data_IF_538004471310
#
_entry.id   IF_538004471310
#
_cell.length_a   1.000
_cell.length_b   1.000
_cell.length_c   1.000
_cell.angle_alpha   90.00
_cell.angle_beta   90.00
_cell.angle_gamma   90.00
#
_symmetry.space_group_name_H-M   'P 1'
#
loop_
_entity.id
_entity.type
_entity.pdbx_description
1 polymer ?
#
# COMPACT_ATOMS: atom_id res chain seq x y z
N UNK A 1 -31.47 11.52 -16.25
CA UNK A 1 -31.47 12.85 -16.69
C UNK A 1 -30.21 13.53 -15.52
N UNK A 2 -29.16 13.73 -15.16
CA UNK A 2 -28.37 14.66 -14.28
C UNK A 2 -28.75 15.47 -13.68
N UNK A 3 -29.52 15.00 -12.13
CA UNK A 3 -29.45 16.62 -11.06
C UNK A 3 -28.68 17.41 -11.18
N UNK A 4 -28.69 18.59 -11.46
CA UNK A 4 -28.29 20.11 -11.10
C UNK A 4 -27.59 19.82 -9.96
N UNK A 5 -27.99 19.24 -8.77
CA UNK A 5 -27.54 19.60 -7.54
C UNK A 5 -26.66 18.51 -7.22
N UNK A 6 -26.64 16.79 -7.73
CA UNK A 6 -25.80 16.19 -7.83
C UNK A 6 -24.53 16.27 -8.63
N UNK A 7 -24.65 17.47 -9.87
CA UNK A 7 -23.57 18.02 -10.46
C UNK A 7 -22.67 18.68 -9.42
N UNK A 8 -23.10 20.07 -8.80
CA UNK A 8 -22.59 20.70 -7.78
C UNK A 8 -21.69 20.12 -6.67
N UNK A 9 -22.82 19.13 -6.49
CA UNK A 9 -22.13 18.63 -5.30
C UNK A 9 -20.62 17.74 -5.53
N UNK A 10 -20.95 17.04 -6.43
CA UNK A 10 -19.68 16.45 -7.38
C UNK A 10 -18.45 17.39 -7.52
N UNK A 11 -18.58 18.30 -8.18
CA UNK A 11 -17.80 19.65 -8.29
C UNK A 11 -17.29 20.32 -6.79
N UNK A 12 -17.92 20.38 -6.14
CA UNK A 12 -17.91 20.59 -4.20
C UNK A 12 -16.44 19.80 -3.90
N UNK A 13 -17.06 18.37 -3.72
CA UNK A 13 -15.97 17.33 -3.47
C UNK A 13 -14.73 16.94 -4.41
N UNK A 14 -14.64 18.11 -5.53
CA UNK A 14 -13.55 17.65 -6.05
C UNK A 14 -12.57 18.99 -6.22
N UNK A 15 -13.21 20.22 -5.79
CA UNK A 15 -12.44 21.45 -5.91
C UNK A 15 -12.38 22.05 -4.61
N UNK A 16 -13.53 21.95 -3.62
CA UNK A 16 -12.72 22.03 -1.89
C UNK A 16 -12.71 20.84 -1.18
N UNK A 17 -13.44 19.90 -1.28
CA UNK A 17 -13.00 18.41 -0.54
C UNK A 17 -11.78 17.19 -0.72
N UNK A 18 -10.84 17.71 -1.85
CA UNK A 18 -9.94 16.95 -1.90
C UNK A 18 -10.33 15.55 -2.33
N UNK A 19 -11.40 15.01 -3.20
CA UNK A 19 -11.45 14.20 -3.94
C UNK A 19 -10.93 14.12 -4.97
N UNK A 20 -9.69 12.68 -5.22
CA UNK A 20 -9.21 12.54 -6.11
C UNK A 20 -9.28 10.82 -6.67
N UNK A 21 -8.78 10.83 -7.71
CA UNK A 21 -8.26 9.40 -7.98
C UNK A 21 -7.25 9.04 -7.88
N UNK A 22 -6.86 8.46 -6.72
CA UNK A 22 -5.26 8.45 -6.43
C UNK A 22 -4.56 7.95 -7.29
N UNK A 23 -4.78 6.86 -8.34
CA UNK A 23 -4.09 5.90 -8.88
C UNK A 23 -5.36 5.50 -10.46
N UNK A 24 -4.33 5.48 -11.57
CA UNK A 24 -5.15 4.02 -12.66
C UNK A 24 -3.92 3.15 -12.84
N UNK A 25 -4.05 2.03 -12.21
CA UNK A 25 -2.91 1.78 -12.37
C UNK A 25 -3.30 0.20 -13.36
N UNK A 26 -2.71 -0.13 -14.54
CA UNK A 26 -2.55 -1.42 -14.95
C UNK A 26 -1.95 -2.32 -14.95
N UNK A 27 -2.63 -3.41 -14.50
CA UNK A 27 -2.00 -4.92 -14.03
C UNK A 27 -1.53 -5.63 -15.29
N UNK A 28 -0.21 -6.06 -15.55
CA UNK A 28 0.54 -6.61 -16.43
C UNK A 28 0.32 -8.14 -16.34
N UNK A 29 0.34 -9.35 -16.64
CA UNK A 29 0.95 -10.21 -16.75
C UNK A 29 2.63 -10.04 -17.53
N UNK A 30 3.39 -10.66 -16.84
CA UNK A 30 4.90 -10.72 -17.12
C UNK A 30 5.16 -12.39 -16.89
N UNK A 31 4.28 -13.51 -17.09
CA UNK A 31 4.18 -14.71 -17.28
C UNK A 31 5.06 -15.80 -18.30
N UNK A 32 4.81 -14.81 -19.59
CA UNK A 32 4.70 -15.19 -21.11
C UNK A 32 6.94 -14.46 -21.09
N UNK A 33 7.28 -14.01 -20.48
CA UNK A 33 8.44 -12.87 -20.43
C UNK A 33 9.07 -13.99 -20.05
N UNK A 34 9.12 -14.97 -19.39
CA UNK A 34 10.15 -15.90 -18.88
C UNK A 34 10.88 -17.05 -20.12
N UNK A 35 12.32 -16.64 -19.51
CA UNK A 35 13.10 -17.01 -20.56
C UNK A 35 14.25 -18.13 -20.22
N UNK A 36 15.21 -18.34 -21.12
CA UNK A 36 16.29 -19.07 -20.65
C UNK A 36 17.48 -18.40 -20.03
N UNK A 37 17.36 -17.20 -20.50
CA UNK A 37 18.77 -15.87 -20.67
C UNK A 37 17.63 -14.81 -19.39
N UNK A 38 18.53 -14.05 -18.86
CA UNK A 38 18.10 -13.17 -17.82
C UNK A 38 17.89 -11.99 -19.21
N UNK A 39 19.36 -11.70 -19.92
CA UNK A 39 18.53 -10.61 -20.75
C UNK A 39 17.37 -10.48 -22.04
N UNK A 40 16.66 -11.84 -22.50
CA UNK A 40 15.92 -11.93 -23.27
C UNK A 40 15.02 -12.00 -21.99
N UNK A 41 14.77 -11.90 -20.94
CA UNK A 41 13.41 -11.91 -19.92
C UNK A 41 13.53 -10.47 -19.80
N UNK A 42 14.90 -9.51 -19.88
CA UNK A 42 14.62 -7.89 -19.60
C UNK A 42 14.25 -7.81 -20.89
N UNK A 43 14.36 -7.98 -22.17
CA UNK A 43 14.04 -8.02 -23.34
C UNK A 43 12.68 -7.76 -23.63
N UNK A 44 12.05 -9.10 -23.03
CA UNK A 44 10.59 -9.85 -23.45
C UNK A 44 9.86 -8.40 -22.38
N UNK A 45 10.23 -8.24 -21.06
CA UNK A 45 9.69 -7.88 -20.00
C UNK A 45 9.47 -5.81 -20.39
N UNK A 46 10.34 -5.36 -21.16
CA UNK A 46 10.48 -4.08 -21.98
C UNK A 46 9.62 -3.81 -22.45
N UNK A 47 9.70 -4.77 -23.66
CA UNK A 47 9.08 -4.76 -25.06
C UNK A 47 7.41 -4.93 -24.60
N UNK A 48 7.04 -6.03 -23.89
CA UNK A 48 5.70 -5.66 -23.25
C UNK A 48 4.88 -4.66 -22.59
N UNK A 49 5.87 -4.53 -21.28
CA UNK A 49 5.57 -3.07 -21.27
C UNK A 49 5.69 -1.81 -21.78
N UNK A 50 5.99 -1.39 -22.52
CA UNK A 50 6.40 -0.31 -23.80
C UNK A 50 5.29 -0.59 -24.56
N UNK A 51 4.39 -1.82 -24.85
CA UNK A 51 3.76 -1.75 -25.82
C UNK A 51 2.34 -1.57 -25.39
N UNK A 52 1.94 -2.46 -23.73
CA UNK A 52 0.80 -2.47 -23.37
C UNK A 52 0.52 -1.19 -22.57
N UNK A 53 1.53 -0.41 -22.39
CA UNK A 53 0.67 0.79 -21.34
C UNK A 53 1.68 2.16 -21.91
N UNK A 54 1.76 2.11 -23.30
CA UNK A 54 2.35 3.18 -24.46
C UNK A 54 1.14 4.33 -24.00
N UNK A 55 0.01 4.07 -24.15
CA UNK A 55 -0.97 5.02 -23.86
C UNK A 55 -1.57 5.54 -22.95
N UNK A 56 -1.36 4.79 -21.32
CA UNK A 56 -1.73 4.53 -20.31
C UNK A 56 -1.75 6.38 -19.58
N UNK A 57 -0.89 6.98 -19.99
CA UNK A 57 -0.30 8.12 -19.24
C UNK A 57 -1.21 9.40 -19.74
N UNK A 58 -1.26 9.55 -21.25
CA UNK A 58 -2.18 10.45 -22.03
C UNK A 58 -3.94 10.11 -21.73
N UNK A 59 -3.78 9.18 -21.44
CA UNK A 59 -5.22 8.20 -21.10
C UNK A 59 -5.65 9.18 -19.92
N UNK A 60 -4.72 8.91 -18.91
CA UNK A 60 -5.29 9.12 -17.64
C UNK A 60 -5.29 11.17 -17.97
N UNK A 61 -4.01 11.68 -18.62
CA UNK A 61 -4.31 13.17 -18.92
C UNK A 61 -5.36 13.51 -19.70
N UNK A 62 -5.87 12.71 -20.22
CA UNK A 62 -7.23 13.31 -21.18
C UNK A 62 -8.70 12.91 -20.32
N UNK A 63 -8.65 12.20 -19.75
CA UNK A 63 -9.80 11.55 -18.72
C UNK A 63 -10.38 13.18 -17.75
N UNK A 64 -8.97 13.42 -17.40
CA UNK A 64 -8.65 14.43 -16.02
C UNK A 64 -9.17 15.56 -16.84
N UNK A 65 -8.91 15.60 -17.84
CA UNK A 65 -9.17 17.09 -18.43
C UNK A 65 -10.86 17.24 -18.96
N UNK A 66 -11.55 16.07 -19.29
CA UNK A 66 -12.46 15.94 -19.90
C UNK A 66 -13.32 15.69 -18.65
N UNK A 67 -13.39 15.44 -17.73
CA UNK A 67 -14.15 15.13 -16.77
C UNK A 67 -13.75 16.13 -15.30
N UNK A 68 -12.92 16.54 -15.36
CA UNK A 68 -12.31 17.69 -14.21
C UNK A 68 -11.93 16.80 -13.04
N UNK A 69 -11.31 15.57 -13.11
CA UNK A 69 -11.22 14.92 -11.97
C UNK A 69 -9.84 14.63 -11.83
N UNK A 70 -9.43 14.85 -10.43
CA UNK A 70 -7.85 15.03 -10.61
C UNK A 70 -7.31 13.49 -10.63
N UNK A 71 -6.35 13.10 -11.47
CA UNK A 71 -5.64 11.62 -11.57
C UNK A 71 -4.39 11.80 -10.71
N UNK A 72 -3.83 11.69 -10.12
CA UNK A 72 -2.92 11.71 -9.10
C UNK A 72 -1.74 11.10 -9.97
N UNK A 73 -1.85 9.69 -9.93
CA UNK A 73 -0.92 8.85 -10.51
C UNK A 73 -1.19 7.85 -11.39
N UNK A 74 -0.26 7.49 -12.57
CA UNK A 74 -0.76 6.58 -13.31
C UNK A 74 0.66 5.30 -12.80
N UNK A 75 0.17 4.11 -12.83
CA UNK A 75 1.10 3.04 -12.37
C UNK A 75 1.15 1.51 -12.73
N UNK A 76 2.10 1.03 -12.90
CA UNK A 76 2.04 -0.48 -13.48
C UNK A 76 2.30 -1.28 -12.27
N UNK A 77 1.19 -2.30 -12.41
CA UNK A 77 1.88 -3.92 -11.59
C UNK A 77 2.24 -4.63 -12.29
N UNK A 78 3.37 -5.41 -11.70
CA UNK A 78 3.25 -6.75 -12.79
C UNK A 78 3.44 -8.06 -12.14
N UNK A 79 3.41 -9.51 -12.63
CA UNK A 79 3.58 -10.78 -12.07
C UNK A 79 4.64 -10.40 -11.19
N UNK A 80 4.31 -10.93 -9.86
CA UNK A 80 5.83 -11.23 -9.24
C UNK A 80 7.08 -11.51 -9.83
N UNK A 81 8.18 -10.65 -10.16
CA UNK A 81 9.14 -11.05 -10.46
C UNK A 81 9.75 -12.52 -10.33
N UNK A 82 9.73 -12.92 -8.90
CA UNK A 82 10.21 -14.00 -8.58
C UNK A 82 10.13 -15.23 -9.47
N UNK A 83 8.75 -15.13 -9.79
CA UNK A 83 8.01 -16.43 -10.36
C UNK A 83 8.78 -16.39 -12.09
N UNK A 84 8.82 -14.80 -12.57
CA UNK A 84 9.17 -14.81 -13.85
C UNK A 84 10.89 -14.88 -14.25
N UNK A 85 11.62 -14.75 -12.70
CA UNK A 85 13.36 -14.60 -13.23
C UNK A 85 13.64 -16.30 -12.58
N UNK A 86 12.65 -16.99 -12.13
CA UNK A 86 12.79 -18.28 -11.39
C UNK A 86 13.74 -19.25 -12.67
N UNK A 87 13.66 -19.26 -13.80
CA UNK A 87 14.12 -20.21 -14.17
C UNK A 87 15.72 -18.96 -15.15
N UNK A 88 15.64 -18.17 -15.12
CA UNK A 88 16.51 -17.49 -15.30
C UNK A 88 17.85 -16.75 -14.83
N UNK A 89 17.26 -16.63 -13.76
CA UNK A 89 18.30 -15.87 -12.83
C UNK A 89 18.93 -17.09 -11.80
N UNK A 90 20.70 -16.80 -11.69
CA UNK A 90 21.14 -17.72 -10.83
C UNK A 90 21.72 -17.17 -9.77
N UNK A 91 21.74 -15.60 -9.53
CA UNK A 91 22.23 -14.91 -8.39
C UNK A 91 21.67 -13.67 -8.41
N UNK A 92 21.75 -12.86 -7.09
CA UNK A 92 21.27 -12.06 -6.97
C UNK A 92 21.21 -10.53 -8.07
N UNK A 93 22.25 -10.84 -8.70
CA UNK A 93 22.75 -9.37 -9.63
C UNK A 93 21.87 -9.59 -10.70
N UNK A 94 21.38 -10.55 -10.70
CA UNK A 94 20.71 -11.35 -12.27
C UNK A 94 19.30 -10.32 -11.71
N UNK A 95 18.62 -10.24 -10.66
CA UNK A 95 17.18 -10.25 -10.62
C UNK A 95 17.03 -8.47 -10.12
N UNK A 96 18.74 -7.89 -10.04
CA UNK A 96 19.07 -6.69 -9.98
C UNK A 96 18.88 -5.85 -11.59
N UNK A 97 19.26 -6.81 -12.43
CA UNK A 97 18.87 -6.28 -14.13
C UNK A 97 17.50 -6.75 -14.58
N UNK A 98 16.80 -7.30 -14.00
CA UNK A 98 15.64 -7.19 -14.40
C UNK A 98 15.12 -6.15 -13.92
N UNK A 99 15.34 -5.67 -12.77
CA UNK A 99 14.60 -4.39 -11.58
C UNK A 99 15.17 -3.05 -12.59
N UNK A 100 16.61 -3.04 -13.17
CA UNK A 100 16.95 -2.32 -14.22
C UNK A 100 15.47 -1.95 -15.53
N UNK A 101 15.15 -3.51 -16.32
CA UNK A 101 14.47 -3.07 -17.24
C UNK A 101 12.83 -2.77 -16.72
N UNK A 102 12.38 -2.96 -15.64
CA UNK A 102 11.22 -2.86 -15.19
C UNK A 102 11.49 -1.05 -15.48
N UNK A 103 12.64 -0.76 -14.37
CA UNK A 103 12.33 1.11 -14.36
C UNK A 103 12.71 1.35 -15.55
N UNK A 104 13.42 1.07 -16.55
CA UNK A 104 13.79 1.64 -17.82
C UNK A 104 12.57 1.63 -18.60
N UNK A 105 11.64 0.16 -18.47
CA UNK A 105 10.36 0.13 -19.44
C UNK A 105 9.20 1.40 -18.48
N UNK A 106 8.73 1.51 -17.18
CA UNK A 106 8.11 2.55 -16.59
C UNK A 106 8.55 3.78 -16.78
N UNK A 107 9.73 4.06 -16.92
CA UNK A 107 9.93 5.80 -17.43
C UNK A 107 10.18 5.76 -18.63
N UNK A 108 10.28 4.72 -19.79
CA UNK A 108 10.11 4.97 -21.12
C UNK A 108 8.56 5.31 -21.60
N UNK A 109 7.30 4.81 -20.80
CA UNK A 109 5.80 4.90 -20.75
C UNK A 109 5.19 6.20 -19.71
N UNK A 110 6.54 6.59 -18.76
CA UNK A 110 6.34 8.02 -18.36
C UNK A 110 5.20 7.51 -17.23
N UNK A 111 4.84 6.31 -16.52
CA UNK A 111 4.62 6.18 -14.98
C UNK A 111 5.17 6.41 -14.02
N UNK A 112 4.47 6.50 -12.72
CA UNK A 112 4.69 7.30 -11.70
C UNK A 112 5.93 6.38 -10.57
N UNK A 113 5.08 4.89 -10.89
CA UNK A 113 5.62 3.76 -10.09
C UNK A 113 5.47 2.75 -10.47
N UNK A 114 6.06 1.61 -10.86
CA UNK A 114 5.82 0.36 -10.87
C UNK A 114 6.05 -0.75 -9.71
N UNK A 115 5.08 -1.50 -9.46
CA UNK A 115 5.29 -2.62 -8.43
C UNK A 115 5.61 -3.54 -9.28
N UNK A 116 5.81 -5.25 -8.66
CA UNK A 116 5.81 -6.69 -8.78
C UNK A 116 7.30 -7.37 -8.88
N UNK A 117 8.45 -6.17 -8.02
CA UNK A 117 9.25 -6.60 -7.49
C UNK A 117 9.23 -7.27 -6.61
N UNK A 118 8.38 -8.57 -6.73
CA UNK A 118 7.83 -9.24 -5.45
C UNK A 118 8.44 -10.79 -5.00
N UNK A 119 8.09 -10.96 -4.30
CA UNK A 119 8.41 -12.43 -3.86
C UNK A 119 7.14 -13.12 -2.65
N UNK A 120 6.46 -14.00 -2.86
CA UNK A 120 5.30 -14.60 -2.40
C UNK A 120 5.76 -16.06 -1.48
N UNK A 121 5.96 -15.81 -0.03
CA UNK A 121 6.97 -16.96 0.79
C UNK A 121 5.95 -17.32 1.76
N UNK A 122 4.66 -17.23 1.60
CA UNK A 122 4.14 -17.67 2.28
C UNK A 122 3.88 -18.63 3.22
N UNK A 123 4.54 -19.72 3.06
CA UNK A 123 4.94 -20.92 3.26
C UNK A 123 6.12 -21.37 3.66
N UNK A 124 7.03 -21.31 2.81
CA UNK A 124 7.96 -21.39 2.37
C UNK A 124 8.88 -20.92 1.22
N UNK A 125 10.19 -20.45 1.20
CA UNK A 125 11.04 -19.48 0.21
C UNK A 125 11.69 -20.22 -0.71
N UNK A 126 11.35 -20.51 -2.16
CA UNK A 126 12.40 -20.91 -2.74
C UNK A 126 13.75 -20.89 -3.23
N UNK A 127 14.33 -20.78 -3.85
CA UNK A 127 15.77 -20.28 -4.27
C UNK A 127 16.01 -19.23 -4.96
N UNK A 128 14.84 -19.23 -5.87
CA UNK A 128 14.94 -17.68 -6.42
C UNK A 128 14.18 -16.28 -5.95
N UNK A 129 13.09 -17.10 -5.01
CA UNK A 129 12.96 -16.05 -4.02
C UNK A 129 13.64 -15.52 -3.18
N UNK A 130 14.54 -16.41 -2.38
CA UNK A 130 15.39 -15.88 -1.53
C UNK A 130 16.62 -14.84 -2.57
N UNK A 131 17.10 -15.20 -4.06
CA UNK A 131 17.83 -14.43 -4.81
C UNK A 131 16.82 -13.16 -5.06
N UNK A 132 15.95 -12.75 -5.53
CA UNK A 132 15.22 -11.89 -5.16
C UNK A 132 15.40 -10.85 -4.03
N UNK A 133 14.93 -11.81 -2.86
CA UNK A 133 15.20 -10.81 -1.43
C UNK A 133 16.34 -10.28 -1.19
N UNK A 134 17.54 -11.19 -1.65
CA UNK A 134 18.66 -10.97 -1.37
C UNK A 134 19.40 -9.35 -2.21
N UNK A 135 18.61 -9.49 -3.62
CA UNK A 135 18.76 -8.35 -4.04
C UNK A 135 18.17 -7.41 -4.25
N UNK A 136 17.33 -6.92 -3.26
CA UNK A 136 16.86 -5.98 -3.17
C UNK A 136 17.36 -4.57 -2.18
N UNK A 137 18.53 -4.88 -1.95
CA UNK A 137 19.62 -3.40 -1.12
C UNK A 137 19.53 -2.80 -2.41
N UNK A 138 20.02 -3.42 -3.28
CA UNK A 138 20.96 -2.73 -4.49
C UNK A 138 19.87 -2.48 -5.78
N UNK A 139 18.70 -3.37 -5.56
CA UNK A 139 17.50 -3.26 -6.39
C UNK A 139 17.06 -1.62 -6.46
N UNK A 140 16.46 -1.29 -5.41
CA UNK A 140 15.90 -0.32 -4.69
C UNK A 140 16.74 1.01 -4.51
N UNK A 141 18.14 0.70 -4.11
CA UNK A 141 18.70 1.48 -4.22
C UNK A 141 19.29 2.11 -5.69
N UNK A 142 19.49 1.03 -7.09
CA UNK A 142 19.58 1.56 -7.98
C UNK A 142 18.45 2.05 -9.54
N UNK A 143 17.72 1.80 -8.62
CA UNK A 143 16.38 2.06 -9.30
C UNK A 143 15.38 3.02 -9.06
N UNK A 144 14.85 3.98 -9.44
CA UNK A 144 13.93 5.11 -9.32
C UNK A 144 13.13 4.82 -8.45
N UNK A 145 12.01 4.06 -9.77
CA UNK A 145 10.46 4.42 -9.66
C UNK A 145 10.20 2.57 -8.97
N UNK A 146 10.77 1.70 -8.80
CA UNK A 146 10.59 0.02 -8.59
C UNK A 146 9.73 0.16 -7.54
N UNK A 147 8.60 -0.63 -7.05
CA UNK A 147 8.24 -0.61 -5.60
C UNK A 147 8.49 -2.24 -5.69
N UNK A 148 8.68 -2.83 -4.41
CA UNK A 148 8.64 -4.03 -3.84
C UNK A 148 7.87 -4.61 -2.86
N UNK A 149 7.62 -5.97 -2.59
CA UNK A 149 6.93 -6.61 -1.73
C UNK A 149 7.04 -8.23 -1.73
N UNK A 150 7.10 -8.14 -0.56
CA UNK A 150 7.20 -9.83 0.12
C UNK A 150 6.05 -10.10 1.06
N UNK A 151 4.91 -11.35 0.39
CA UNK A 151 4.38 -11.82 1.49
C UNK A 151 4.65 -12.71 2.22
N UNK A 152 4.95 -12.56 3.57
CA UNK A 152 5.47 -13.62 4.51
C UNK A 152 4.32 -14.90 5.45
N UNK A 153 3.08 -14.43 5.20
CA UNK A 153 2.28 -15.29 5.75
C UNK A 153 1.19 -14.92 4.98
N UNK A 154 0.02 -15.83 5.67
CA UNK A 154 -1.64 -15.96 5.17
C UNK A 154 -2.21 -16.67 6.34
N UNK A 155 -3.56 -16.31 6.34
CA UNK A 155 -4.68 -16.90 6.97
C UNK A 155 -4.16 -18.32 6.88
N UNK A 156 -4.40 -19.08 5.51
CA UNK A 156 -4.32 -20.30 4.98
C UNK A 156 -2.82 -21.33 5.17
N UNK A 157 -1.88 -20.44 5.59
CA UNK A 157 -0.34 -21.01 5.76
C UNK A 157 0.22 -20.83 6.79
N UNK A 158 -0.29 -19.96 7.83
CA UNK A 158 0.81 -19.61 8.71
C UNK A 158 2.03 -18.71 7.99
N UNK A 159 3.18 -18.52 9.35
CA UNK A 159 4.16 -17.23 8.93
C UNK A 159 4.83 -18.05 8.63
N UNK A 160 5.89 -17.51 7.79
CA UNK A 160 7.02 -18.26 7.39
C UNK A 160 8.60 -16.85 8.25
N UNK A 161 8.38 -17.80 9.68
CA UNK A 161 9.46 -17.03 10.21
C UNK A 161 10.90 -17.24 9.83
N UNK A 162 11.50 -17.97 8.50
CA UNK A 162 12.70 -17.61 8.50
C UNK A 162 12.61 -16.68 7.22
N UNK A 163 11.56 -16.46 6.43
CA UNK A 163 11.40 -15.11 5.75
C UNK A 163 11.36 -13.57 6.53
N UNK A 164 10.57 -14.06 7.51
CA UNK A 164 10.74 -12.90 8.64
C UNK A 164 11.80 -12.49 9.58
N UNK A 165 12.67 -13.88 9.41
CA UNK A 165 14.15 -12.90 9.75
C UNK A 165 15.00 -12.46 8.83
N UNK A 166 15.03 -13.14 7.87
CA UNK A 166 15.93 -12.32 6.23
C UNK A 166 15.06 -11.25 6.28
N UNK A 167 13.78 -10.81 6.51
CA UNK A 167 13.42 -9.34 6.21
C UNK A 167 13.95 -8.38 7.06
N UNK A 168 13.73 -8.49 8.57
CA UNK A 168 14.89 -7.60 9.25
C UNK A 168 15.73 -7.15 8.92
N UNK A 169 16.92 -8.27 8.05
CA UNK A 169 18.39 -7.70 7.41
C UNK A 169 18.01 -6.82 6.68
N UNK A 170 17.23 -7.79 5.41
CA UNK A 170 17.57 -6.89 4.44
C UNK A 170 16.36 -5.33 4.32
N UNK A 171 15.32 -5.09 4.99
CA UNK A 171 15.35 -3.66 5.44
C UNK A 171 16.12 -2.82 6.09
N UNK A 172 17.02 -3.40 6.93
CA UNK A 172 18.39 -2.84 7.20
C UNK A 172 19.38 -2.41 6.18
N UNK A 173 19.58 -3.26 5.36
CA UNK A 173 20.51 -3.06 4.24
C UNK A 173 20.00 -2.17 3.28
N UNK A 174 19.00 -2.32 2.77
CA UNK A 174 18.03 -1.19 2.45
C UNK A 174 18.16 0.26 2.65
N UNK A 175 17.88 0.36 4.28
CA UNK A 175 18.00 1.48 4.96
C UNK A 175 19.53 1.93 4.37
N UNK A 176 20.24 1.26 4.84
CA UNK A 176 21.79 1.34 4.75
C UNK A 176 22.22 2.10 3.69
N UNK A 177 21.90 1.24 2.83
CA UNK A 177 21.89 1.40 1.05
C UNK A 177 21.86 3.07 0.34
N UNK A 178 20.55 3.35 1.18
CA UNK A 178 19.94 4.48 0.95
C UNK A 178 20.07 5.56 2.03
N UNK A 179 21.00 5.56 2.69
CA UNK A 179 21.41 6.63 3.82
C UNK A 179 21.58 7.88 3.66
N UNK A 180 21.74 8.12 2.69
CA UNK A 180 22.03 9.08 1.94
C UNK A 180 20.48 10.10 1.57
N UNK A 181 19.52 9.30 1.48
CA UNK A 181 17.82 10.02 1.11
C UNK A 181 17.09 9.47 1.94
N UNK A 182 17.37 9.87 3.68
CA UNK A 182 16.70 9.05 4.59
C UNK A 182 16.25 8.07 4.68
N UNK A 183 16.52 7.58 4.36
CA UNK A 183 16.66 5.73 3.68
C UNK A 183 15.47 5.14 2.60
N UNK A 184 15.39 6.50 2.04
CA UNK A 184 14.27 6.15 1.11
C UNK A 184 13.68 4.46 0.26
N UNK A 185 14.66 3.95 0.45
CA UNK A 185 14.43 2.68 -0.36
C UNK A 185 13.75 1.81 0.39
N UNK A 186 13.45 2.35 1.63
CA UNK A 186 12.37 1.58 2.79
C UNK A 186 11.24 1.72 2.21
N UNK A 187 10.82 2.81 2.12
CA UNK A 187 9.73 3.58 1.16
C UNK A 187 9.39 3.05 0.37
N UNK A 188 9.59 2.17 -0.58
CA UNK A 188 9.32 1.64 -1.44
C UNK A 188 9.16 -0.15 -1.35
N UNK A 189 9.61 -0.49 -0.28
CA UNK A 189 9.27 -1.65 0.05
C UNK A 189 8.37 -2.10 1.22
N UNK A 190 7.15 -3.51 1.22
CA UNK A 190 6.04 -3.54 2.14
C UNK A 190 6.60 -5.11 2.42
N UNK A 191 6.18 -5.64 4.04
CA UNK A 191 6.62 -6.74 3.86
C UNK A 191 4.53 -7.26 4.20
N UNK A 192 4.11 -8.00 3.75
CA UNK A 192 2.49 -8.66 4.02
C UNK A 192 2.46 -9.71 4.21
N UNK A 193 1.20 -9.76 5.04
CA UNK A 193 0.41 -10.89 5.15
C UNK A 193 -1.12 -10.63 4.51
N UNK A 194 -1.04 -11.75 4.00
CA UNK A 194 -2.48 -11.64 3.59
C UNK A 194 -2.96 -10.92 2.27
N UNK A 195 -1.49 -11.13 1.70
CA UNK A 195 -1.40 -9.81 0.06
C UNK A 195 -2.59 -10.11 -0.77
N UNK A 196 -3.91 -9.10 -1.17
CA UNK A 196 -4.16 -9.07 -2.32
C UNK A 196 -3.70 -9.26 -3.72
N UNK A 197 -4.39 -9.71 -4.74
CA UNK A 197 -3.65 -10.25 -5.85
C UNK A 197 -3.67 -8.91 -7.23
N UNK A 198 -4.74 -8.18 -6.21
CA UNK A 198 -5.09 -6.70 -7.37
C UNK A 198 -5.20 -5.34 -6.89
N UNK A 199 -4.02 -5.38 -6.11
CA UNK A 199 -3.68 -4.28 -5.11
C UNK A 199 -3.34 -2.66 -6.26
N UNK A 200 -3.68 -1.40 -6.16
CA UNK A 200 -3.30 -0.88 -7.36
C UNK A 200 -2.44 -0.01 -6.78
N UNK A 201 -2.31 0.00 -5.03
CA UNK A 201 -1.51 0.98 -4.41
C UNK A 201 0.46 0.38 -4.09
N UNK A 202 0.61 1.60 -4.53
CA UNK A 202 2.33 1.39 -4.28
C UNK A 202 2.64 1.61 -2.45
N UNK A 203 3.76 0.78 -1.73
CA UNK A 203 4.84 0.14 -2.53
C UNK A 203 4.50 -1.65 -3.04
N UNK A 204 3.27 -1.88 -2.63
CA UNK A 204 2.72 -3.24 -2.36
C UNK A 204 2.02 -3.83 -3.47
N UNK A 205 1.80 -3.04 -4.27
CA UNK A 205 1.20 -3.72 -5.87
C UNK A 205 1.60 -4.59 -6.18
N UNK A 206 0.81 -5.82 -6.77
CA UNK A 206 1.58 -6.70 -7.75
C UNK A 206 0.37 -6.85 -8.82
N UNK A 207 0.50 -7.75 -9.75
CA UNK A 207 -0.70 -8.43 -10.61
C UNK A 207 -0.09 -9.92 -10.37
N UNK A 208 -1.71 -10.29 -9.94
CA UNK A 208 -2.06 -11.63 -9.38
C UNK A 208 -1.55 -13.01 -10.53
N UNK A 209 -1.24 -13.92 -10.41
CA UNK A 209 -1.16 -14.88 -11.25
C UNK A 209 -2.45 -15.61 -11.99
N UNK A 210 -3.59 -15.25 -11.12
CA UNK A 210 -4.95 -15.73 -11.40
C UNK A 210 -5.88 -14.48 -12.62
N UNK A 211 -4.68 -13.19 -12.60
CA UNK A 211 -5.39 -12.74 -13.09
C UNK A 211 -5.36 -12.40 -14.94
N UNK A 212 -5.68 -11.36 -15.66
CA UNK A 212 -6.18 -11.71 -17.09
C UNK A 212 -4.51 -11.03 -17.37
N UNK A 213 -4.32 -11.44 -18.46
CA UNK A 213 -2.72 -10.69 -19.26
C UNK A 213 -2.80 -8.98 -19.07
N UNK A 214 -4.23 -8.40 -19.01
CA UNK A 214 -3.57 -7.15 -18.73
C UNK A 214 -5.48 -6.64 -17.80
N UNK A 215 -5.15 -6.27 -17.11
CA UNK A 215 -6.47 -5.29 -16.47
C UNK A 215 -5.88 -3.77 -15.94
N UNK A 216 -6.96 -3.19 -15.93
CA UNK A 216 -7.33 -1.49 -15.28
C UNK A 216 -7.91 -1.45 -13.84
N UNK A 217 -6.91 -1.35 -12.67
CA UNK A 217 -7.49 -0.84 -11.29
C UNK A 217 -7.25 0.48 -10.85
N UNK A 218 -8.67 0.76 -10.55
CA UNK A 218 -8.30 2.19 -9.90
C UNK A 218 -8.56 2.54 -8.64
N UNK A 219 -7.60 3.35 -8.14
CA UNK A 219 -7.76 3.83 -6.66
C UNK A 219 -8.08 5.27 -6.12
N UNK A 220 -9.19 5.46 -5.50
CA UNK A 220 -10.13 6.80 -5.17
C UNK A 220 -10.12 6.88 -3.59
N UNK A 221 -9.64 7.74 -3.28
CA UNK A 221 -9.15 8.79 -2.38
C UNK A 221 -9.99 9.36 -1.84
N UNK A 222 -10.21 10.01 -0.56
CA UNK A 222 -11.48 11.33 -0.28
C UNK A 222 -11.47 11.27 1.41
N UNK A 223 -10.60 11.05 2.25
CA UNK A 223 -10.35 11.46 3.40
C UNK A 223 -11.02 12.78 3.88
N UNK A 224 -10.86 13.52 3.25
CA UNK A 224 -11.07 15.27 3.00
C UNK A 224 -12.78 15.58 2.92
N UNK A 225 -13.23 14.24 1.94
CA UNK A 225 -14.73 14.01 1.51
C UNK A 225 -15.53 13.67 2.84
N UNK A 226 -14.35 12.60 3.63
CA UNK A 226 -15.69 12.34 4.54
C UNK A 226 -15.61 13.12 5.59
N UNK A 227 -14.50 13.80 6.05
CA UNK A 227 -13.93 14.44 6.97
C UNK A 227 -14.84 16.13 7.32
N UNK A 228 -14.95 16.48 5.63
CA UNK A 228 -16.15 17.69 5.52
C UNK A 228 -17.74 16.98 5.95
N UNK A 229 -17.58 15.85 5.49
CA UNK A 229 -19.46 15.55 5.57
C UNK A 229 -19.75 15.17 6.95
N UNK A 230 -18.39 15.11 7.89
CA UNK A 230 -18.59 14.54 9.46
C UNK A 230 -18.77 16.20 10.11
N UNK A 231 -18.62 17.33 9.33
CA UNK A 231 -18.74 18.42 9.81
C UNK A 231 -20.44 18.99 10.18
N UNK A 232 -21.53 18.18 9.12
CA UNK A 232 -22.80 18.36 9.46
C UNK A 232 -23.25 17.11 10.82
N UNK A 233 -22.43 16.27 10.88
CA UNK A 233 -23.21 15.52 11.44
C UNK A 233 -22.69 15.71 13.44
N UNK A 234 -21.94 16.79 13.57
CA UNK A 234 -21.42 17.35 15.03
C UNK A 234 -22.62 17.19 15.79
N UNK A 235 -22.25 16.99 16.91
CA UNK A 235 -23.55 16.63 17.65
C UNK A 235 -24.23 15.61 18.00
N UNK A 236 -24.25 14.59 16.56
CA UNK A 236 -25.32 13.30 16.28
C UNK A 236 -24.72 12.41 17.45
N UNK A 237 -25.85 11.11 17.01
CA UNK A 237 -25.24 10.01 17.32
C UNK A 237 -24.54 8.89 16.55
N UNK A 238 -23.72 8.19 17.00
CA UNK A 238 -23.37 7.01 16.28
C UNK A 238 -23.89 6.19 15.10
N UNK A 239 -25.16 6.44 14.67
CA UNK A 239 -25.97 5.58 13.67
C UNK A 239 -26.16 6.58 12.73
N UNK A 240 -26.23 8.20 12.73
CA UNK A 240 -26.29 9.31 11.97
C UNK A 240 -24.83 9.37 11.52
N UNK A 241 -23.46 9.77 12.24
CA UNK A 241 -22.50 8.98 11.49
C UNK A 241 -21.79 7.98 10.42
N UNK A 242 -22.72 6.67 10.76
CA UNK A 242 -22.43 6.10 10.02
C UNK A 242 -22.83 5.57 8.66
N UNK A 243 -24.33 6.20 9.07
CA UNK A 243 -25.36 6.26 7.58
C UNK A 243 -24.40 7.87 6.79
N UNK A 244 -23.96 8.67 7.45
CA UNK A 244 -23.10 9.80 6.47
C UNK A 244 -21.83 9.75 5.97
N UNK A 245 -20.60 8.24 7.08
CA UNK A 245 -19.60 7.88 6.38
C UNK A 245 -19.89 7.04 5.01
N UNK A 246 -21.28 6.23 5.24
CA UNK A 246 -21.42 5.40 4.01
C UNK A 246 -21.71 5.90 2.87
N UNK A 247 -22.79 7.15 3.13
CA UNK A 247 -23.25 7.38 1.86
C UNK A 247 -22.18 8.26 1.67
N UNK A 248 -21.45 8.69 2.17
CA UNK A 248 -20.09 9.74 1.32
C UNK A 248 -19.26 8.30 1.00
N UNK A 249 -18.80 7.43 0.99
CA UNK A 249 -18.48 6.48 0.47
C UNK A 249 -18.71 5.90 -0.95
N UNK A 250 -20.00 5.70 -0.83
CA UNK A 250 -20.72 5.45 -1.85
C UNK A 250 -19.94 6.33 -3.10
N UNK A 251 -20.54 7.81 -2.49
CA UNK A 251 -20.53 9.00 -4.17
C UNK A 251 -18.83 8.72 -4.71
N UNK A 252 -18.19 8.56 -4.04
CA UNK A 252 -16.37 8.65 -3.75
C UNK A 252 -16.26 6.99 -4.57
N UNK A 253 -17.16 6.28 -4.26
CA UNK A 253 -16.69 4.97 -5.22
C UNK A 253 -17.51 4.93 -6.44
N UNK A 254 -18.36 5.82 -6.90
CA UNK A 254 -19.48 5.91 -7.97
C UNK A 254 -18.42 6.82 -8.72
N UNK A 255 -17.66 7.98 -8.55
CA UNK A 255 -16.78 8.72 -9.25
C UNK A 255 -15.53 8.02 -9.69
N UNK A 256 -14.81 7.02 -8.86
CA UNK A 256 -13.85 6.16 -9.18
C UNK A 256 -14.57 5.09 -10.43
N UNK A 257 -15.53 4.48 -10.28
CA UNK A 257 -16.63 3.53 -11.31
C UNK A 257 -16.41 4.43 -12.48
N UNK A 258 -16.67 5.55 -12.61
CA UNK A 258 -16.98 6.05 -13.97
C UNK A 258 -15.23 6.55 -14.30
N UNK A 259 -14.02 6.78 -13.89
CA UNK A 259 -13.20 7.05 -14.27
C UNK A 259 -12.76 5.54 -14.66
N UNK A 260 -12.70 4.69 -14.30
CA UNK A 260 -12.29 3.51 -14.38
C UNK A 260 -12.75 2.88 -15.68
N UNK A 261 -14.26 2.84 -15.59
CA UNK A 261 -14.85 2.34 -16.90
C UNK A 261 -14.21 3.04 -18.22
N UNK A 262 -14.25 4.49 -18.11
CA UNK A 262 -13.88 5.24 -19.44
C UNK A 262 -12.66 4.68 -19.29
N UNK A 263 -11.36 4.76 -18.51
CA UNK A 263 -9.93 4.20 -19.15
C UNK A 263 -9.67 2.80 -19.40
N UNK A 264 -10.60 1.61 -18.98
CA UNK A 264 -10.90 0.98 -19.72
C UNK A 264 -11.55 0.92 -20.76
N UNK A 265 -12.04 1.54 -21.48
CA UNK A 265 -12.84 1.90 -22.85
C UNK A 265 -11.91 2.54 -24.09
N UNK A 266 -10.98 3.51 -23.30
CA UNK A 266 -10.23 4.35 -24.55
C UNK A 266 -8.82 2.90 -24.35
N UNK A 267 -8.21 2.31 -23.27
CA UNK A 267 -7.17 1.66 -23.31
C UNK A 267 -7.99 0.02 -24.29
N UNK A 268 -9.12 -0.31 -23.96
CA UNK A 268 -9.18 -1.09 -24.77
C UNK A 268 -9.03 -2.54 -23.91
N UNK A 269 -8.71 -2.63 -22.17
CA UNK A 269 -8.25 -2.89 -21.68
C UNK A 269 -9.44 -3.28 -20.34
N UNK A 270 -9.36 -4.90 -19.85
CA UNK A 270 -10.30 -5.19 -19.52
C UNK A 270 -10.38 -3.79 -17.62
N UNK A 271 -11.58 -3.82 -17.18
CA UNK A 271 -11.47 -3.26 -15.76
C UNK A 271 -11.96 -4.12 -15.11
N UNK A 272 -10.66 -4.66 -14.09
CA UNK A 272 -10.63 -5.17 -12.93
C UNK A 272 -11.39 -4.50 -11.65
N UNK A 273 -10.79 -3.69 -10.82
CA UNK A 273 -11.68 -2.99 -9.75
C UNK A 273 -11.45 -2.06 -9.04
N UNK A 274 -11.95 -1.20 -8.27
CA UNK A 274 -12.02 -0.25 -7.73
C UNK A 274 -11.44 -0.66 -6.41
N UNK A 275 -10.27 0.45 -5.49
CA UNK A 275 -10.06 -0.08 -4.13
C UNK A 275 -10.02 1.49 -3.85
N UNK A 276 -11.40 1.66 -3.17
CA UNK A 276 -11.97 2.82 -2.11
C UNK A 276 -10.74 2.57 -0.99
N UNK A 277 -9.92 3.30 -1.13
CA UNK A 277 -9.37 3.49 0.65
C UNK A 277 -8.55 4.84 0.79
N UNK A 278 -9.54 5.12 2.01
CA UNK A 278 -9.40 6.55 2.12
C UNK A 278 -7.75 6.52 2.48
N UNK A 279 -6.90 7.19 2.10
CA UNK A 279 -5.53 7.27 1.88
C UNK A 279 -5.03 9.00 1.68
N UNK A 280 -4.94 8.88 2.94
CA UNK A 280 -4.72 10.40 3.23
C UNK A 280 -3.14 10.87 2.20
N UNK A 281 -3.09 12.69 2.45
CA UNK A 281 -2.30 12.88 1.84
C UNK A 281 -1.49 14.21 2.95
N UNK A 282 -0.29 14.73 3.12
CA UNK A 282 0.18 15.63 4.37
C UNK A 282 -0.77 16.91 3.81
N UNK A 283 -1.54 17.67 2.91
CA UNK A 283 -1.93 18.23 2.84
C UNK A 283 -3.37 18.61 4.11
N UNK A 284 -3.49 19.51 4.35
CA UNK A 284 -4.46 20.13 5.69
C UNK A 284 -5.64 19.94 5.31
N UNK A 285 -6.84 19.28 6.07
CA UNK A 285 -7.61 18.51 5.40
C UNK A 285 -8.11 17.35 4.27
N UNK A 286 -6.97 16.66 4.38
CA UNK A 286 -6.97 15.33 3.61
C UNK A 286 -6.30 14.68 4.53
N UNK A 287 -6.84 14.16 5.84
CA UNK A 287 -6.65 13.37 7.09
C UNK A 287 -7.42 12.11 7.20
N UNK A 288 -7.03 11.00 7.56
CA UNK A 288 -7.63 9.83 8.56
C UNK A 288 -7.81 10.22 9.59
N UNK A 289 -6.46 11.12 10.28
CA UNK A 289 -6.85 11.78 11.72
C UNK A 289 -7.69 12.07 11.71
N UNK A 290 -7.72 13.26 11.08
CA UNK A 290 -8.79 14.17 11.44
C UNK A 290 -10.10 14.11 11.25
N UNK A 291 -10.14 12.94 10.24
CA UNK A 291 -11.81 12.34 10.42
C UNK A 291 -12.02 11.59 12.19
N UNK A 292 -10.82 10.73 12.31
CA UNK A 292 -11.20 10.05 13.65
C UNK A 292 -11.47 10.97 14.95
N UNK A 293 -10.52 12.45 14.59
CA UNK A 293 -11.09 12.72 15.31
C UNK A 293 -12.65 13.71 15.16
N UNK A 294 -13.18 13.72 14.94
CA UNK A 294 -14.71 14.20 14.21
C UNK A 294 -15.51 13.62 14.58
N UNK A 295 -15.20 12.37 14.71
CA UNK A 295 -16.17 11.41 15.26
C UNK A 295 -15.87 11.04 16.62
N UNK A 296 -15.18 12.14 17.36
CA UNK A 296 -15.12 12.61 19.06
C UNK A 296 -13.72 12.26 19.58
N UNK A 297 -12.69 12.21 18.73
CA UNK A 297 -11.59 12.14 19.39
C UNK A 297 -10.80 13.37 20.39
N UNK A 298 -9.97 13.75 20.86
CA UNK A 298 -9.45 15.00 20.86
C UNK A 298 -8.18 14.72 20.98
N UNK A 299 -7.74 13.77 20.29
CA UNK A 299 -6.58 13.29 19.27
C UNK A 299 -6.64 11.71 19.01
N UNK A 300 -6.08 11.72 17.97
CA UNK A 300 -6.14 10.51 17.14
C UNK A 300 -4.63 9.29 18.10
N UNK A 301 -4.80 8.55 18.90
CA UNK A 301 -4.28 7.49 19.37
C UNK A 301 -4.76 7.53 20.73
N UNK A 302 -6.05 9.04 21.74
CA UNK A 302 -6.30 8.62 22.24
C UNK A 302 -7.23 7.38 22.96
N UNK A 303 -7.61 7.06 23.98
CA UNK A 303 -8.59 5.86 24.30
C UNK A 303 -9.46 5.76 23.52
N UNK A 304 -10.20 5.20 22.76
CA UNK A 304 -11.42 4.98 21.31
C UNK A 304 -11.04 5.08 20.32
N UNK A 305 -9.81 5.12 19.98
CA UNK A 305 -9.17 5.56 18.44
C UNK A 305 -9.24 4.28 17.69
N UNK A 306 -8.74 3.16 17.85
CA UNK A 306 -9.39 1.71 17.51
C UNK A 306 -11.14 1.19 17.19
N UNK A 307 -11.87 1.71 18.13
CA UNK A 307 -12.99 1.63 18.06
C UNK A 307 -13.76 2.96 16.71
N UNK A 308 -13.42 3.96 17.22
CA UNK A 308 -13.22 4.93 16.01
C UNK A 308 -13.11 4.56 14.93
N UNK A 309 -11.91 4.15 14.77
CA UNK A 309 -11.71 3.45 13.36
C UNK A 309 -12.16 1.98 12.87
N UNK A 310 -12.73 1.28 13.47
CA UNK A 310 -13.27 0.18 13.49
C UNK A 310 -14.56 0.44 12.82
N UNK A 311 -15.19 1.29 13.25
CA UNK A 311 -16.65 2.14 12.57
C UNK A 311 -16.31 2.79 11.32
N UNK A 312 -15.40 3.46 10.95
CA UNK A 312 -14.94 3.93 10.20
C UNK A 312 -15.02 3.19 8.50
N UNK A 313 -14.16 2.39 9.03
CA UNK A 313 -13.06 1.02 7.85
C UNK A 313 -14.63 0.16 7.61
N UNK A 314 -15.37 -0.09 9.05
CA UNK A 314 -16.43 -0.78 8.17
C UNK A 314 -17.71 -0.05 7.22
N UNK A 315 -17.99 1.05 7.76
CA UNK A 315 -19.01 1.98 6.81
C UNK A 315 -18.38 2.21 5.46
N UNK A 316 -17.43 2.66 5.38
CA UNK A 316 -16.55 2.67 4.13
C UNK A 316 -16.72 1.56 2.97
N UNK A 317 -16.37 0.46 3.41
CA UNK A 317 -16.46 -0.75 3.12
C UNK A 317 -17.99 -1.16 2.85
N UNK A 318 -18.76 -0.55 3.36
CA UNK A 318 -20.17 -0.95 3.20
C UNK A 318 -20.80 -0.08 2.48
N UNK A 319 -20.28 0.94 2.27
CA UNK A 319 -20.58 2.44 1.12
C UNK A 319 -20.10 1.55 -0.22
N UNK A 320 -18.79 1.27 -0.13
CA UNK A 320 -18.01 0.64 -1.68
C UNK A 320 -18.72 -0.39 -2.42
N UNK A 321 -18.71 -1.28 -1.31
CA UNK A 321 -19.68 -2.45 -1.47
C UNK A 321 -20.95 -2.44 -2.56
N UNK A 322 -21.94 -1.66 -2.15
CA UNK A 322 -22.93 -0.96 -2.33
C UNK A 322 -23.24 0.08 -3.38
N UNK A 323 -22.04 0.54 -3.79
CA UNK A 323 -21.84 1.55 -4.99
C UNK A 323 -21.31 0.69 -6.50
N UNK A 324 -20.15 -0.41 -6.10
CA UNK A 324 -20.27 -1.19 -7.14
C UNK A 324 -19.55 -2.64 -6.62
N UNK A 325 -19.64 -3.57 -7.25
CA UNK A 325 -19.50 -5.12 -7.72
C UNK A 325 -18.32 -5.53 -7.93
N UNK A 326 -17.42 -4.21 -8.42
CA UNK A 326 -15.90 -4.34 -8.86
C UNK A 326 -14.83 -3.93 -7.24
N UNK A 327 -15.42 -3.79 -5.90
CA UNK A 327 -14.49 -3.24 -4.87
C UNK A 327 -13.68 -4.62 -5.15
N UNK A 328 -12.12 -4.26 -4.94
CA UNK A 328 -11.30 -4.91 -4.42
C UNK A 328 -10.09 -4.18 -3.84
N UNK A 329 -8.91 -5.05 -3.71
CA UNK A 329 -7.64 -4.21 -3.10
C UNK A 329 -7.23 -4.43 -2.14
N UNK A 330 -7.05 -2.57 -1.16
CA UNK A 330 -6.74 -2.92 0.33
C UNK A 330 -7.98 -2.15 0.59
N UNK A 331 -9.09 -2.10 -0.07
CA UNK A 331 -10.42 -0.74 0.41
C UNK A 331 -10.54 -0.72 1.61
N UNK A 332 -10.58 0.60 2.30
CA UNK A 332 -10.92 1.02 3.37
C UNK A 332 -10.39 2.36 3.99
N UNK A 333 -10.15 2.04 5.29
CA UNK A 333 -9.30 3.51 5.97
C UNK A 333 -7.67 3.31 6.30
N UNK A 334 -7.20 3.64 5.78
CA UNK A 334 -5.56 3.68 5.78
C UNK A 334 -4.70 4.88 6.99
N UNK A 335 -3.72 4.33 7.62
CA UNK A 335 -3.46 4.60 8.47
C UNK A 335 -1.90 5.41 8.36
N UNK A 336 -1.15 5.61 7.48
CA UNK A 336 0.06 5.78 7.31
C UNK A 336 0.58 7.46 7.84
N UNK A 337 1.47 7.52 8.67
CA UNK A 337 2.03 7.84 9.70
C UNK A 337 2.70 9.42 8.92
N UNK A 338 3.38 9.50 7.89
CA UNK A 338 4.24 10.40 7.24
C UNK A 338 2.92 11.08 6.32
N UNK A 339 2.00 10.42 5.60
CA UNK A 339 1.13 10.56 5.15
C UNK A 339 -0.10 11.35 5.16
N UNK A 340 -0.39 11.41 6.49
CA UNK A 340 -1.48 11.73 7.30
C UNK A 340 -1.00 13.02 8.37
N UNK A 341 -1.37 14.37 8.15
CA UNK A 341 -0.68 15.49 8.78
C UNK A 341 -1.68 15.32 10.74
N UNK A 342 -2.32 14.70 10.85
CA UNK A 342 -3.26 14.24 12.05
C UNK A 342 -2.28 13.24 12.99
N UNK A 343 -2.26 12.22 12.20
CA UNK A 343 -0.85 11.40 12.49
C UNK A 343 0.52 11.68 12.94
N UNK A 344 0.54 12.63 11.81
CA UNK A 344 2.27 13.07 12.18
C UNK A 344 1.95 14.11 13.43
N UNK A 345 1.36 14.82 13.61
CA UNK A 345 0.95 15.76 15.12
C UNK A 345 0.96 14.22 15.98
N UNK A 346 0.05 13.79 16.57
CA UNK A 346 -0.34 12.53 17.33
C UNK A 346 1.00 11.90 17.68
N UNK A 347 1.98 11.31 17.05
CA UNK A 347 2.95 10.78 16.99
C UNK A 347 4.24 11.79 16.88
N UNK A 348 4.47 12.81 16.67
CA UNK A 348 5.14 13.91 17.76
C UNK A 348 5.16 14.45 19.08
N UNK A 349 3.72 14.49 19.27
CA UNK A 349 3.14 14.67 20.32
C UNK A 349 3.44 13.35 21.57
N UNK A 350 3.55 12.05 20.98
CA UNK A 350 3.56 10.90 21.70
C UNK A 350 2.27 10.85 22.19
N UNK A 351 1.11 11.08 22.03
CA UNK A 351 -0.20 10.39 21.75
C UNK A 351 -0.60 9.33 20.97
N UNK A 352 0.48 8.89 19.59
CA UNK A 352 0.06 7.71 18.66
C UNK A 352 1.77 7.41 18.84
N UNK A 353 1.63 5.54 19.53
CA UNK A 353 2.75 4.96 19.52
C UNK A 353 3.11 3.99 18.87
N UNK A 354 3.69 2.92 18.59
CA UNK A 354 4.00 1.72 17.63
C UNK A 354 2.92 0.68 17.94
N UNK A 355 2.68 0.60 19.28
CA UNK A 355 1.86 -0.37 19.99
C UNK A 355 0.42 -0.10 19.76
N UNK A 356 -0.24 1.54 19.90
CA UNK A 356 -1.40 2.05 19.18
C UNK A 356 -1.58 1.75 18.22
N UNK A 357 -0.24 1.71 17.10
CA UNK A 357 -0.65 1.24 15.81
C UNK A 357 -1.30 0.23 15.37
N UNK A 358 -0.17 -0.97 16.40
CA UNK A 358 -0.33 -2.05 16.05
C UNK A 358 -1.86 -2.66 16.64
N UNK A 359 -2.51 -1.78 17.40
CA UNK A 359 -3.81 -2.18 18.06
C UNK A 359 -4.56 -1.53 16.99
N UNK A 360 -4.59 -0.46 16.38
CA UNK A 360 -5.22 0.03 14.70
C UNK A 360 -5.15 -0.62 13.66
N UNK A 361 -4.32 -1.20 13.86
CA UNK A 361 -4.12 -2.50 12.26
C UNK A 361 -4.87 -3.78 12.53
N UNK A 362 -5.15 -4.16 13.65
CA UNK A 362 -6.24 -5.08 13.85
C UNK A 362 -7.70 -4.73 13.22
N UNK A 363 -7.76 -3.61 12.88
CA UNK A 363 -9.48 -2.84 12.02
C UNK A 363 -9.05 -2.18 10.94
N UNK A 364 -8.17 -1.36 10.48
CA UNK A 364 -7.76 -1.03 9.49
C UNK A 364 -7.83 -1.70 8.24
N UNK A 365 -7.51 -1.15 7.44
CA UNK A 365 -7.22 -2.07 5.94
C UNK A 365 -6.01 -2.61 5.29
N UNK A 366 -5.04 -1.81 6.18
CA UNK A 366 -3.55 -2.09 5.42
C UNK A 366 -2.44 -2.83 6.59
N UNK A 367 -2.11 -1.77 7.33
CA UNK A 367 -1.24 -2.21 8.45
C UNK A 367 -0.71 -1.29 8.90
N UNK A 368 0.79 -1.42 9.67
CA UNK A 368 1.62 -0.25 9.65
C UNK A 368 2.64 0.20 8.96
N UNK A 369 2.40 1.71 8.22
CA UNK A 369 2.12 2.13 6.91
C UNK A 369 3.36 3.11 6.83
N UNK A 370 4.46 3.74 6.51
CA UNK A 370 4.54 4.96 6.58
C UNK A 370 5.84 5.07 7.97
N UNK A 371 5.92 4.43 8.88
CA UNK A 371 6.31 4.35 10.40
C UNK A 371 8.21 4.45 9.90
N UNK A 372 8.76 6.01 10.44
CA UNK A 372 9.87 6.36 10.70
C UNK A 372 10.23 5.92 12.21
N UNK A 373 11.39 4.94 12.41
CA UNK A 373 11.45 4.80 13.30
C UNK A 373 13.44 4.93 13.87
N UNK A 374 14.32 4.76 14.83
CA UNK A 374 15.55 4.94 14.82
C UNK A 374 16.60 4.12 14.23
N UNK A 375 17.55 4.27 13.22
CA UNK A 375 18.09 4.09 12.51
C UNK A 375 18.62 3.13 13.40
N UNK A 376 19.35 2.75 14.48
CA UNK A 376 19.86 2.18 15.61
C UNK A 376 19.09 0.70 15.72
N UNK A 377 17.71 0.54 15.42
CA UNK A 377 16.52 -0.32 15.76
C UNK A 377 17.27 -1.74 14.86
N UNK A 378 17.38 -2.78 15.75
CA UNK A 378 18.20 -3.80 15.51
C UNK A 378 17.05 -4.82 14.22
N UNK A 379 17.82 -5.31 13.19
CA UNK A 379 17.27 -6.63 12.58
C UNK A 379 16.20 -7.50 13.13
N UNK A 380 16.66 -7.58 14.54
CA UNK A 380 15.89 -8.86 15.43
C UNK A 380 14.22 -7.92 15.59
N UNK A 381 14.51 -6.60 16.08
CA UNK A 381 13.69 -5.96 16.23
C UNK A 381 12.18 -5.85 15.17
N UNK A 382 13.11 -5.31 14.13
CA UNK A 382 11.95 -5.35 12.73
C UNK A 382 11.64 -6.22 12.93
N UNK A 383 11.91 -7.95 12.57
CA UNK A 383 11.43 -9.44 12.44
C UNK A 383 10.49 -9.01 13.15
N UNK A 384 11.01 -8.36 14.87
CA UNK A 384 9.31 -8.66 15.80
C UNK A 384 8.48 -8.20 15.20
N UNK A 385 8.53 -7.42 14.82
CA UNK A 385 7.17 -5.88 14.25
C UNK A 385 6.99 -6.73 12.94
N UNK A 386 7.53 -7.61 12.34
CA UNK A 386 6.93 -7.93 10.96
C UNK A 386 5.99 -9.26 11.60
N UNK A 387 6.57 -9.78 12.27
CA UNK A 387 6.09 -11.35 12.93
C UNK A 387 4.45 -10.81 13.81
N UNK A 388 4.38 -9.84 14.59
CA UNK A 388 3.51 -9.13 14.95
C UNK A 388 2.39 -8.52 14.00
N UNK A 389 2.70 -8.04 13.27
CA UNK A 389 1.43 -8.16 12.11
C UNK A 389 1.20 -8.67 11.28
N UNK A 390 1.83 -9.58 11.33
CA UNK A 390 1.03 -10.57 10.64
C UNK A 390 0.71 -11.62 11.51
N UNK A 391 1.26 -11.67 12.32
CA UNK A 391 0.22 -12.30 13.19
C UNK A 391 -1.67 -11.64 13.39
N UNK A 392 -1.29 -10.38 13.48
CA UNK A 392 -2.63 -9.39 13.27
C UNK A 392 -3.50 -9.83 12.35
N UNK A 393 -2.71 -9.83 10.82
CA UNK A 393 -3.20 -10.41 9.80
C UNK A 393 -3.71 -11.82 9.44
N UNK A 394 -3.30 -12.58 10.21
CA UNK A 394 -3.25 -14.22 9.94
C UNK A 394 -4.63 -14.09 10.79
N UNK A 395 -4.34 -13.82 11.93
CA UNK A 395 -5.63 -14.17 13.34
C UNK A 395 -7.39 -13.23 12.31
N UNK A 396 -6.63 -12.42 12.54
CA UNK A 396 -8.19 -11.12 11.88
C UNK A 396 -8.57 -11.97 10.28
N UNK A 397 -8.06 -12.44 9.85
CA UNK A 397 -8.26 -12.90 8.33
C UNK A 397 -8.23 -11.42 6.91
N UNK A 398 -7.32 -10.78 7.44
CA UNK A 398 -7.33 -9.51 6.65
C UNK A 398 -5.40 -9.28 6.15
N UNK A 399 -5.77 -8.53 5.71
CA UNK A 399 -4.37 -7.82 4.94
C UNK A 399 -3.98 -7.17 5.89
N UNK A 400 -2.49 -7.40 6.64
CA UNK A 400 -1.72 -6.75 6.99
C UNK A 400 -0.26 -6.52 6.40
N UNK A 401 0.36 -5.29 6.48
CA UNK A 401 1.22 -4.95 5.78
C UNK A 401 2.32 -4.40 6.71
N UNK A 402 4.00 -3.80 6.81
CA UNK A 402 4.44 -3.90 7.40
C UNK A 402 5.56 -2.42 6.30
N UNK A 403 5.31 -1.65 6.58
CA UNK A 403 6.37 -0.50 5.70
C UNK A 403 7.27 0.82 7.13
N UNK A 404 7.99 0.06 7.56
CA UNK A 404 9.01 0.66 8.50
C UNK A 404 10.23 1.27 7.57
N UNK A 405 10.45 2.27 8.44
CA UNK A 405 11.66 3.08 7.37
C UNK A 405 12.71 3.44 9.02
N UNK A 406 13.66 2.49 8.96
CA UNK A 406 14.99 2.76 10.08
C UNK A 406 15.59 3.53 9.67
N UNK A 407 15.29 4.92 10.10
CA UNK A 407 16.45 6.49 9.03
C UNK A 407 17.84 6.30 9.58
N UNK A 408 18.92 5.61 8.63
CA UNK A 408 20.06 5.53 9.24
C UNK A 408 20.92 7.22 9.77
N UNK A 409 21.20 7.21 10.68
CA UNK A 409 21.54 8.31 11.52
C UNK A 409 20.82 8.84 12.32
N UNK A 410 19.48 9.00 12.38
CA UNK A 410 18.37 9.55 13.58
C UNK A 410 17.52 8.94 14.41
N UNK A 411 17.54 9.85 15.51
CA UNK A 411 16.87 9.83 16.68
C UNK A 411 15.74 9.80 16.76
N UNK A 412 15.18 9.03 18.03
CA UNK A 412 13.51 9.31 18.45
C UNK A 412 13.36 11.33 18.56
N UNK A 413 12.34 11.67 18.02
CA UNK A 413 12.30 12.92 17.78
C UNK A 413 12.02 13.97 16.59
N UNK A 414 13.90 13.39 15.66
CA UNK A 414 13.97 13.85 14.67
C UNK A 414 13.04 13.48 13.51
N UNK A 415 12.46 14.33 12.32
CA UNK A 415 12.22 14.34 11.28
C UNK A 415 12.90 13.73 9.85
N UNK A 416 12.19 12.67 9.20
CA UNK A 416 12.44 12.12 8.56
C UNK A 416 11.71 12.79 7.24
N UNK A 417 12.27 13.23 6.00
CA UNK A 417 11.23 13.79 4.98
C UNK A 417 11.30 12.94 3.31
N UNK A 418 10.66 12.35 3.17
CA UNK A 418 10.28 11.40 2.13
C UNK A 418 9.81 12.08 0.82
N UNK A 419 9.37 13.36 1.16
CA UNK A 419 9.08 14.14 -0.24
C UNK A 419 7.63 14.10 -0.84
N UNK A 420 7.15 15.12 -1.96
CA UNK A 420 5.57 14.70 -2.42
C UNK A 420 4.81 13.87 -1.44
N UNK A 421 3.92 12.88 -1.70
CA UNK A 421 2.88 12.54 -1.46
C UNK A 421 3.37 11.84 0.32
N UNK A 422 4.88 11.30 -0.40
CA UNK A 422 4.97 10.25 0.55
C UNK A 422 5.18 10.93 2.51
N UNK A 423 5.26 12.27 2.27
CA UNK A 423 5.06 13.04 2.76
C UNK A 423 6.77 13.50 4.12
N UNK A 424 6.28 13.42 5.15
CA UNK A 424 7.28 13.84 6.30
C UNK A 424 6.73 13.24 7.71
N UNK A 425 7.96 12.35 8.70
CA UNK A 425 7.37 11.39 9.92
C UNK A 425 8.25 12.23 10.87
N UNK A 426 7.86 12.18 12.05
CA UNK A 426 9.17 12.18 12.86
C UNK A 426 9.24 10.89 13.37
N UNK A 427 10.48 10.66 13.74
CA UNK A 427 11.09 8.68 14.26
C UNK A 427 10.33 8.90 15.56
N UNK A 428 9.60 8.02 15.51
CA UNK A 428 8.81 7.12 16.97
C UNK A 428 9.63 6.29 17.78
N UNK A 429 9.14 6.31 18.96
CA UNK A 429 10.73 5.13 19.83
C UNK A 429 9.74 3.64 19.39
N UNK A 430 10.51 2.46 19.39
CA UNK A 430 10.68 1.29 19.33
C UNK A 430 10.66 0.85 20.72
N UNK A 431 10.65 -0.78 21.11
CA UNK A 431 10.78 -1.16 22.72
C UNK A 431 11.58 -2.43 22.17
N UNK A 432 12.97 -1.35 23.14
CA UNK A 432 14.64 -2.06 22.87
C UNK A 432 14.40 -3.26 23.32
N UNK A 433 12.95 -3.88 23.91
CA UNK A 433 14.04 -5.29 24.66
C UNK A 433 13.87 -6.39 23.27
N UNK A 434 15.28 -7.03 23.87
CA UNK A 434 15.42 -8.06 22.41
C UNK A 434 14.45 -9.20 22.30
N UNK A 435 14.09 -9.45 20.92
CA UNK A 435 13.07 -10.69 20.49
C UNK A 435 14.25 -11.40 19.63
N UNK A 436 15.36 -11.13 19.46
CA UNK A 436 16.19 -12.15 18.54
C UNK A 436 15.99 -13.96 19.21
N UNK A 437 15.76 -14.46 20.51
CA UNK A 437 15.65 -15.74 20.59
C UNK A 437 14.14 -15.82 20.01
N UNK A 438 13.58 -15.32 19.99
CA UNK A 438 12.15 -15.56 19.32
C UNK A 438 11.99 -15.70 17.41
N UNK A 439 12.61 -14.49 17.12
CA UNK A 439 12.57 -14.42 15.27
C UNK A 439 13.41 -15.64 14.78
N UNK A 440 14.87 -15.86 15.35
CA UNK A 440 15.50 -17.21 15.25
C UNK A 440 15.40 -18.27 15.11
N UNK A 441 14.17 -18.73 16.02
CA UNK A 441 13.87 -19.63 16.00
C UNK A 441 13.54 -20.42 14.78
N UNK A 442 13.43 -20.16 13.43
CA UNK A 442 13.43 -20.23 12.17
C UNK A 442 11.92 -21.03 12.49
N UNK A 443 11.90 -21.43 10.59
CA UNK A 443 10.02 -22.36 10.97
C UNK A 443 9.08 -21.71 10.25
N UNK A 444 8.18 -22.16 10.90
CA UNK A 444 6.41 -21.76 10.59
C UNK A 444 6.10 -21.72 11.65
N UNK A 445 5.11 -20.38 11.83
CA UNK A 445 4.15 -20.47 12.94
C UNK A 445 2.83 -20.42 12.16
N UNK A 446 2.32 -22.24 12.60
CA UNK A 446 1.34 -22.85 11.84
C UNK A 446 0.37 -21.72 11.78
N UNK A 447 -0.88 -22.18 10.75
CA UNK A 447 -2.37 -21.27 10.35
C UNK A 447 -2.87 -21.30 11.52
N UNK A 448 -4.02 -20.33 12.10
CA UNK A 448 -4.52 -20.51 13.26
C UNK A 448 -5.59 -21.64 13.84
N UNK A 449 -5.65 -21.93 14.29
CA UNK A 449 -7.05 -23.11 14.60
C UNK A 449 -8.52 -22.62 14.16
N UNK A 450 -8.96 -21.15 14.34
CA UNK A 450 -10.14 -20.61 13.98
C UNK A 450 -10.60 -20.55 12.64
N UNK A 451 -9.47 -21.01 11.66
CA UNK A 451 -10.04 -22.04 10.41
C UNK A 451 -11.48 -22.98 11.20
N UNK A 452 -11.36 -23.35 12.16
CA UNK A 452 -11.94 -24.73 12.94
C UNK A 452 -13.60 -23.55 12.99
N UNK A 453 -13.52 -22.21 13.09
CA UNK A 453 -14.45 -21.61 13.84
C UNK A 453 -15.19 -21.85 15.05
N UNK A 454 -14.75 -21.94 16.26
CA UNK A 454 -15.58 -22.42 17.34
C UNK A 454 -16.88 -21.65 17.60
#
# INVERSE_FOLDING_TARGET
>A
MLNIMEVHETNQMIEQEKLDVRTITMGISLLDCAADSVDEVCDNIYNKITTYAKDLVSTGQAIERDYGIPIVNKRITVTPISLVGASSCKTSDDFVKIAHALDHAAKKVGVDLIGGYSALVSKSMTPAEELLIRSLPKALSETDIVCSSVNVGSTKTGIDMNSVELLGHIIKDIAHATADNDSYGCVKFVAFCNAPDDNPFMAGGFHGVTEGDAVINVGVSGPGVVSRALDEAKGKNFEFLCETIKRTAFKITRVGQLVAQEASRRLGIPFGIIDLSLAPTPAVGDSVGEVLEKIGLEQVGAPGTTAALAMLNDQVKKGGIMASSYVGGLSGAFIPVSEDKNMIDAATNGCLKIEKLEAMTCVCSVGLDMIAIPGDTTASTISGIIADEAAIGMVNQKTTAVRVIPVEGKSVGEMANFGGLMGYAPIIPVNQTSCEAFVTRGGRIPAPIHSFKN
#
